data_IF_090650252553
#
_entry.id   IF_090650252553
#
_cell.length_a   1.000
_cell.length_b   1.000
_cell.length_c   1.000
_cell.angle_alpha   90.00
_cell.angle_beta   90.00
_cell.angle_gamma   90.00
#
_symmetry.space_group_name_H-M   'P 1'
#
loop_
_entity.id
_entity.type
_entity.pdbx_description
1 polymer ?
#
# COMPACT_ATOMS: atom_id res chain seq x y z
N UNK A 1 0.32 -4.94 16.97
CA UNK A 1 0.89 -3.00 17.57
C UNK A 1 2.12 -2.61 16.70
N UNK A 2 1.72 -1.84 16.01
CA UNK A 2 3.23 -1.39 15.11
C UNK A 2 4.15 -1.52 15.37
N UNK A 3 5.03 -2.82 14.75
CA UNK A 3 6.66 -2.78 15.20
C UNK A 3 7.70 -2.05 15.49
N UNK A 4 7.64 -1.55 16.44
CA UNK A 4 7.97 -0.67 17.17
C UNK A 4 8.92 0.12 16.46
N UNK A 5 9.93 -0.02 15.54
CA UNK A 5 11.58 0.20 14.99
C UNK A 5 11.27 -0.15 13.37
N UNK A 6 10.30 0.36 12.86
CA UNK A 6 10.27 -0.44 11.57
C UNK A 6 10.62 1.05 10.91
N UNK A 7 11.38 1.63 10.24
CA UNK A 7 11.75 3.21 9.59
C UNK A 7 10.68 3.03 8.34
N UNK A 8 10.20 4.42 8.21
CA UNK A 8 9.11 4.74 6.97
C UNK A 8 10.44 4.94 5.76
N UNK A 9 10.28 4.41 4.96
CA UNK A 9 10.96 4.24 3.24
C UNK A 9 9.90 4.71 2.55
N UNK A 10 11.10 5.62 1.30
CA UNK A 10 10.36 5.68 -0.25
C UNK A 10 10.00 4.11 -0.60
N UNK A 11 8.90 4.17 -1.04
CA UNK A 11 8.35 2.46 -2.45
C UNK A 11 7.61 3.03 -2.83
N UNK A 12 7.78 2.16 -4.19
CA UNK A 12 7.24 2.50 -5.62
C UNK A 12 5.78 1.23 -5.47
N UNK A 13 4.35 1.88 -5.28
CA UNK A 13 3.37 1.06 -5.35
C UNK A 13 2.37 1.05 -6.42
N UNK A 14 1.65 0.39 -6.67
CA UNK A 14 0.64 0.59 -7.96
C UNK A 14 -0.98 -0.14 -7.15
N UNK A 15 -1.96 0.37 -7.89
CA UNK A 15 -3.26 0.02 -7.78
C UNK A 15 -3.58 -1.06 -8.38
N UNK A 16 -4.11 -2.22 -7.86
CA UNK A 16 -4.56 -3.23 -8.31
C UNK A 16 -6.08 -3.24 -8.13
N UNK A 17 -6.60 -4.62 -8.96
CA UNK A 17 -8.31 -5.85 -8.68
C UNK A 17 -7.38 -6.37 -8.18
N UNK A 18 -7.87 -7.07 -7.19
CA UNK A 18 -7.90 -7.91 -6.45
C UNK A 18 -8.85 -9.67 -6.71
N UNK A 19 -8.32 -10.68 -7.25
CA UNK A 19 -9.14 -11.69 -7.36
C UNK A 19 -10.21 -11.71 -6.67
N UNK A 20 -10.06 -11.87 -5.06
CA UNK A 20 -10.38 -12.10 -4.44
C UNK A 20 -10.76 -11.14 -3.08
N UNK A 21 -11.77 -10.77 -3.06
CA UNK A 21 -12.47 -9.48 -1.95
C UNK A 21 -12.43 -10.13 -0.39
N UNK A 22 -12.69 -11.36 0.03
CA UNK A 22 -13.48 -11.51 1.18
C UNK A 22 -12.28 -11.54 2.07
N UNK A 23 -13.10 -10.37 2.93
CA UNK A 23 -12.76 -9.54 3.87
C UNK A 23 -11.68 -7.90 3.35
N UNK A 24 -11.83 -7.76 2.57
CA UNK A 24 -11.38 -6.62 1.88
C UNK A 24 -12.46 -5.23 1.32
N UNK A 25 -12.49 -4.45 1.91
CA UNK A 25 -13.54 -3.06 1.41
C UNK A 25 -12.67 -2.25 0.12
N UNK A 26 -13.39 -2.32 -0.87
CA UNK A 26 -13.02 -1.38 -1.87
C UNK A 26 -12.79 -2.27 -3.13
N UNK A 27 -13.02 -1.86 -4.19
CA UNK A 27 -12.93 -3.12 -5.56
C UNK A 27 -11.25 -2.50 -6.29
N UNK A 28 -10.33 -1.60 -5.95
CA UNK A 28 -9.02 -1.19 -6.05
C UNK A 28 -8.14 -0.99 -4.52
N UNK A 29 -7.24 -1.54 -4.60
CA UNK A 29 -6.22 -2.01 -3.54
C UNK A 29 -4.79 -1.40 -4.05
N UNK A 30 -4.40 -1.31 -3.11
CA UNK A 30 -2.76 -0.57 -3.28
C UNK A 30 -1.80 -2.09 -2.58
N UNK A 31 -0.91 -2.22 -3.84
CA UNK A 31 0.19 -2.94 -3.46
C UNK A 31 1.84 -2.47 -3.78
N UNK A 32 2.81 -3.43 -3.19
CA UNK A 32 4.12 -2.96 -3.45
C UNK A 32 4.53 -3.24 -5.06
N UNK A 33 4.75 -2.51 -5.83
CA UNK A 33 5.55 -2.82 -7.15
C UNK A 33 6.62 -4.19 -7.01
N UNK A 34 6.28 -5.05 -8.04
CA UNK A 34 7.55 -6.42 -8.18
C UNK A 34 8.85 -5.78 -8.13
N UNK A 35 9.88 -6.57 -7.86
CA UNK A 35 11.00 -6.03 -7.89
C UNK A 35 12.07 -5.15 -6.91
N UNK A 36 10.99 -4.52 -5.40
CA UNK A 36 11.46 -4.26 -4.64
C UNK A 36 11.92 -5.40 -3.71
N UNK A 37 12.69 -4.88 -2.32
CA UNK A 37 12.74 -5.76 -0.87
C UNK A 37 11.61 -5.41 0.10
N UNK A 38 10.31 -5.78 -1.10
CA UNK A 38 8.85 -5.58 -0.28
C UNK A 38 8.05 -6.94 -1.01
N UNK A 39 7.19 -7.73 -0.14
CA UNK A 39 6.00 -8.86 -1.17
C UNK A 39 5.03 -8.05 -1.68
N UNK A 40 4.67 -8.13 -2.51
CA UNK A 40 3.42 -8.08 -3.33
C UNK A 40 2.40 -7.97 -3.12
N UNK A 41 2.44 -9.40 -1.78
CA UNK A 41 1.44 -9.65 -1.49
C UNK A 41 0.93 -8.83 -0.26
N UNK A 42 1.98 -8.21 0.14
CA UNK A 42 1.54 -7.14 1.37
C UNK A 42 0.43 -5.84 0.69
N UNK A 43 -0.08 -5.63 1.39
CA UNK A 43 -1.99 -4.61 1.39
C UNK A 43 -0.79 -3.15 1.75
N UNK A 44 -1.14 -2.00 0.90
CA UNK A 44 -0.78 -0.67 1.48
C UNK A 44 -1.91 -0.23 2.13
N UNK A 45 -2.24 0.29 3.61
CA UNK A 45 -2.85 1.38 3.84
C UNK A 45 -2.46 2.61 3.79
N UNK A 46 -3.14 3.64 2.92
CA UNK A 46 -2.86 4.67 2.14
C UNK A 46 -3.85 5.61 1.84
N UNK A 47 -4.17 6.86 1.32
CA UNK A 47 -4.79 7.48 0.99
C UNK A 47 -6.23 7.07 -0.36
N UNK A 48 -7.04 6.63 0.17
CA UNK A 48 -8.16 6.21 -1.08
C UNK A 48 -7.93 6.67 -2.04
N UNK A 49 -7.38 8.16 -2.22
CA UNK A 49 -7.73 9.15 -3.18
C UNK A 49 -6.38 8.50 -4.36
N UNK A 50 -5.43 7.07 -4.07
CA UNK A 50 -5.19 6.46 -4.89
C UNK A 50 -5.83 5.72 -5.83
N UNK A 51 -6.54 4.54 -5.12
CA UNK A 51 -7.70 3.66 -5.45
C UNK A 51 -9.08 4.54 -5.88
N UNK A 52 -9.32 5.41 -6.06
CA UNK A 52 -10.56 6.28 -6.50
C UNK A 52 -10.46 7.03 -7.55
N UNK A 53 -9.19 7.65 -7.17
CA UNK A 53 -9.20 9.19 -8.10
C UNK A 53 -8.30 8.59 -9.55
N UNK A 54 -7.30 7.79 -9.86
CA UNK A 54 -6.51 7.49 -10.39
C UNK A 54 -6.67 5.59 -11.53
N UNK A 55 -6.66 5.41 -12.71
CA UNK A 55 -6.50 4.70 -12.86
C UNK A 55 -6.04 3.26 -12.53
N UNK A 56 -6.61 2.32 -12.26
CA UNK A 56 -6.16 0.90 -12.37
C UNK A 56 -4.81 0.74 -12.98
N UNK A 57 -3.90 -0.06 -12.24
CA UNK A 57 -2.43 0.22 -12.36
C UNK A 57 -1.33 1.53 -12.75
N UNK A 58 -2.10 2.36 -11.89
CA UNK A 58 -1.35 3.33 -11.96
C UNK A 58 -0.29 3.47 -10.85
N UNK A 59 0.91 4.00 -10.73
CA UNK A 59 2.49 3.25 -9.73
C UNK A 59 2.37 4.86 -9.40
N UNK A 60 2.70 4.91 -8.35
CA UNK A 60 2.72 6.11 -7.17
C UNK A 60 4.13 5.61 -6.47
N UNK A 61 5.05 6.71 -6.34
CA UNK A 61 5.85 6.78 -4.91
C UNK A 61 5.45 7.41 -3.93
N UNK A 62 5.45 6.53 -2.68
CA UNK A 62 4.75 7.38 -1.41
C UNK A 62 6.17 6.68 -0.37
N UNK A 63 5.81 7.22 1.37
CA UNK A 63 6.24 7.03 1.99
C UNK A 63 5.91 5.92 2.97
N UNK A 64 6.02 4.69 3.57
CA UNK A 64 5.49 4.10 3.69
C UNK A 64 6.38 3.32 4.93
N UNK A 65 5.56 2.27 5.99
CA UNK A 65 6.73 1.44 6.79
C UNK A 65 5.92 0.25 6.89
N UNK A 66 6.29 -0.85 7.34
CA UNK A 66 5.91 -2.00 7.70
C UNK A 66 5.71 -2.12 9.11
N UNK A 67 4.05 -2.96 8.68
CA UNK A 67 3.76 -2.59 10.52
C UNK A 67 2.59 -3.96 10.48
N UNK A 68 2.41 -4.75 12.13
CA UNK A 68 1.50 -5.51 12.15
C UNK A 68 0.00 -5.37 12.59
N UNK A 69 -0.51 -5.85 12.12
CA UNK A 69 -1.76 -5.75 12.87
C UNK A 69 -2.03 -7.07 14.09
N UNK A 70 -2.22 -6.73 15.14
CA UNK A 70 -2.55 -7.96 16.46
C UNK A 70 -3.10 -9.28 15.97
N UNK A 71 -2.46 -9.98 15.43
CA UNK A 71 -2.69 -11.47 14.93
C UNK A 71 -3.22 -11.56 13.79
N UNK A 72 -3.19 -10.48 12.81
CA UNK A 72 -3.82 -9.96 11.43
C UNK A 72 -2.76 -10.02 10.48
N UNK A 73 -1.42 -10.30 11.00
CA UNK A 73 -0.44 -9.87 9.72
C UNK A 73 0.71 -8.84 9.15
N UNK A 74 1.15 -8.94 8.01
CA UNK A 74 1.65 -7.74 8.19
C UNK A 74 0.96 -6.99 6.62
N UNK A 75 1.04 -5.36 6.94
CA UNK A 75 0.90 -4.58 6.01
C UNK A 75 1.77 -3.40 5.99
N UNK A 76 1.77 -2.44 5.03
CA UNK A 76 2.55 -1.39 4.98
C UNK A 76 1.15 0.02 5.46
N UNK A 77 2.18 0.54 6.09
CA UNK A 77 1.15 2.18 6.77
C UNK A 77 2.03 3.33 5.92
N UNK A 78 1.02 4.04 5.44
CA UNK A 78 1.47 5.11 4.81
C UNK A 78 0.38 6.68 5.40
N UNK A 79 0.81 6.92 5.76
CA UNK A 79 -0.04 8.43 6.03
C UNK A 79 -1.09 9.18 5.22
N UNK A 80 -2.22 9.48 5.41
CA UNK A 80 -3.33 9.30 4.35
C UNK A 80 -2.74 10.80 3.67
N UNK A 81 -2.19 11.81 4.72
CA UNK A 81 -2.28 13.45 4.29
C UNK A 81 -0.46 13.38 3.39
N UNK A 82 -0.03 12.59 3.83
CA UNK A 82 1.23 12.74 2.80
C UNK A 82 1.51 13.05 1.55
N UNK A 83 2.23 13.93 0.85
CA UNK A 83 2.28 13.74 -0.76
C UNK A 83 2.75 12.35 -1.28
N UNK A 84 2.14 12.49 -2.50
CA UNK A 84 2.73 11.28 -3.21
C UNK A 84 2.67 11.69 -4.62
N UNK A 85 3.72 11.11 -4.87
CA UNK A 85 4.23 11.49 -6.28
C UNK A 85 3.78 10.29 -7.20
N UNK A 86 3.27 10.44 -8.43
CA UNK A 86 2.42 10.02 -9.42
C UNK A 86 3.19 9.21 -10.47
N UNK A 87 4.11 8.14 -10.68
CA UNK A 87 4.58 7.42 -11.48
C UNK A 87 3.43 7.28 -12.73
N UNK A 88 3.39 8.10 -14.13
CA UNK A 88 2.91 7.36 -15.13
C UNK A 88 3.36 6.99 -16.33
#
# INVERSE_FOLDING_TARGET
>A
MAKLNEPYRMIVVESFVPANTSGLHGSVHIRPVAGQDIPTTLHVECSKRLSVDYPVGTKFRLRAKLTDREGGGEYLYSYPRWPVEVLT
#
